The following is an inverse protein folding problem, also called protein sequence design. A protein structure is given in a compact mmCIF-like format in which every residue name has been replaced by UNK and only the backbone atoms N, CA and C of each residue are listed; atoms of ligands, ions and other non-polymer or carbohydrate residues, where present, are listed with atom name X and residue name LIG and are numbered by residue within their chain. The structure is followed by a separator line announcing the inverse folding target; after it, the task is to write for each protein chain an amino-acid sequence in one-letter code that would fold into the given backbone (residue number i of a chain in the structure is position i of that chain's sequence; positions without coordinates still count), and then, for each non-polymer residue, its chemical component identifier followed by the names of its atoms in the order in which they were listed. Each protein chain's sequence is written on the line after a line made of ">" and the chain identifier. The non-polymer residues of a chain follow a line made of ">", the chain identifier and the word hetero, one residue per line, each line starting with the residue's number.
data_IF_023443416825
#
_entry.id   IF_023443416825
#
_cell.length_a   1.000
_cell.length_b   1.000
_cell.length_c   1.000
_cell.angle_alpha   90.00
_cell.angle_beta   90.00
_cell.angle_gamma   90.00
#
_symmetry.space_group_name_H-M   'P 1'
#
loop_
_entity.id
_entity.type
_entity.pdbx_description
1 polymer ?
#
# COMPACT_ATOMS: atom_id res chain seq x y z
N UNK A 1 -7.71 7.75 19.18
CA UNK A 1 -7.92 8.99 19.72
C UNK A 1 -8.81 9.24 18.49
N UNK A 2 -10.26 10.22 18.72
CA UNK A 2 -10.96 10.02 17.41
C UNK A 2 -10.41 11.70 17.54
N UNK A 3 -10.20 11.70 16.66
CA UNK A 3 -10.01 13.71 15.52
C UNK A 3 -11.39 13.15 14.88
N UNK A 4 -12.27 14.57 15.20
CA UNK A 4 -12.99 15.16 14.47
C UNK A 4 -12.92 16.41 13.81
N UNK A 5 -12.34 15.82 12.42
CA UNK A 5 -12.17 17.80 11.76
C UNK A 5 -13.28 17.81 11.00
N UNK A 6 -14.09 19.03 11.95
CA UNK A 6 -15.88 19.50 11.29
C UNK A 6 -15.44 20.06 9.78
N UNK A 7 -14.90 19.53 8.56
CA UNK A 7 -15.39 19.91 7.73
C UNK A 7 -14.69 21.35 7.19
N UNK A 8 -13.91 21.81 7.77
CA UNK A 8 -12.88 23.03 6.85
C UNK A 8 -11.48 22.51 7.17
N UNK A 9 -11.02 22.76 5.81
CA UNK A 9 -9.45 22.72 5.62
C UNK A 9 -8.94 23.84 6.29
N UNK A 10 -7.84 23.95 7.32
CA UNK A 10 -6.77 24.85 7.50
C UNK A 10 -6.41 25.37 6.66
N UNK A 11 -6.21 26.34 6.65
CA UNK A 11 -5.26 27.13 5.47
C UNK A 11 -4.14 27.50 6.44
N UNK A 12 -3.96 27.60 8.01
CA UNK A 12 -2.43 27.48 8.60
C UNK A 12 -1.56 26.74 8.35
N UNK A 13 -0.19 26.76 8.31
CA UNK A 13 0.74 25.46 8.30
C UNK A 13 0.93 24.81 9.52
N UNK A 14 -0.03 24.11 9.50
CA UNK A 14 0.00 22.88 10.57
C UNK A 14 0.69 21.96 10.25
N UNK A 15 1.73 21.23 11.61
CA UNK A 15 2.21 20.04 11.18
C UNK A 15 1.20 19.05 11.75
N UNK A 16 0.57 17.83 11.33
CA UNK A 16 -0.11 17.03 11.84
C UNK A 16 1.19 15.76 11.95
N UNK A 17 1.35 15.21 13.04
CA UNK A 17 1.87 13.81 13.13
C UNK A 17 0.64 12.28 13.71
N UNK A 18 0.77 11.29 12.54
CA UNK A 18 -0.46 10.14 13.02
C UNK A 18 0.31 9.42 13.59
N UNK A 19 0.45 9.31 15.21
CA UNK A 19 1.24 8.02 15.79
C UNK A 19 0.92 6.58 15.84
N UNK A 20 -0.83 6.44 15.49
CA UNK A 20 -1.54 5.37 15.50
C UNK A 20 -1.83 4.67 13.50
N UNK A 21 -2.31 3.52 13.38
CA UNK A 21 -2.31 3.41 12.15
C UNK A 21 -3.59 3.51 12.01
N UNK A 22 -4.12 4.13 10.20
CA UNK A 22 -5.39 4.39 9.90
C UNK A 22 -5.73 3.38 8.93
N UNK A 23 -6.92 4.03 8.45
CA UNK A 23 -7.81 3.27 7.55
C UNK A 23 -7.04 4.38 6.22
N UNK A 24 -7.12 3.83 4.54
CA UNK A 24 -6.97 4.92 3.74
C UNK A 24 -7.91 5.82 3.90
N UNK A 25 -9.62 5.72 4.07
CA UNK A 25 -10.32 6.94 4.37
C UNK A 25 -9.75 8.00 5.58
N UNK A 26 -10.10 7.06 6.57
CA UNK A 26 -9.22 7.99 7.82
C UNK A 26 -7.84 9.17 7.47
N UNK A 27 -7.07 8.21 6.78
CA UNK A 27 -5.54 9.12 6.33
C UNK A 27 -5.64 10.48 5.03
N UNK A 28 -7.30 10.01 4.12
CA UNK A 28 -7.59 10.81 3.31
C UNK A 28 -7.98 12.01 3.81
N UNK A 29 -8.96 11.62 4.92
CA UNK A 29 -9.90 13.02 6.02
C UNK A 29 -8.23 14.06 6.64
N UNK A 30 -7.59 13.16 7.03
CA UNK A 30 -6.36 13.97 8.10
C UNK A 30 -5.43 14.34 6.85
N UNK A 31 -5.35 14.11 5.78
CA UNK A 31 -4.92 14.65 4.82
C UNK A 31 -4.97 16.11 4.71
N UNK A 32 -6.49 15.80 4.07
CA UNK A 32 -7.15 16.86 4.21
C UNK A 32 -7.24 18.16 5.10
N UNK A 33 -6.99 18.01 6.19
CA UNK A 33 -7.07 18.80 6.98
C UNK A 33 -6.42 20.20 7.08
N UNK A 34 -5.51 19.89 6.57
CA UNK A 34 -4.38 21.61 6.18
C UNK A 34 -4.37 21.03 4.58
N UNK A 35 -4.34 22.52 4.01
CA UNK A 35 -4.28 22.74 2.66
C UNK A 35 -2.39 23.15 2.27
N UNK A 36 -1.90 23.57 3.30
CA UNK A 36 -0.65 24.20 3.43
C UNK A 36 0.55 23.87 4.10
N UNK A 37 -0.10 23.01 5.72
CA UNK A 37 0.92 22.10 6.25
C UNK A 37 1.63 20.77 6.12
N UNK A 38 2.12 19.98 6.95
CA UNK A 38 2.46 19.05 6.88
C UNK A 38 1.36 17.67 7.40
N UNK A 39 1.50 16.52 6.66
CA UNK A 39 0.91 15.48 7.69
C UNK A 39 1.85 14.54 7.51
N UNK A 40 2.43 13.61 8.73
CA UNK A 40 3.65 12.57 8.65
C UNK A 40 2.71 11.49 9.44
N UNK A 41 2.49 10.44 8.70
CA UNK A 41 1.99 9.14 8.89
C UNK A 41 3.39 7.55 8.93
N UNK A 42 4.58 8.20 9.05
CA UNK A 42 5.84 7.45 8.85
C UNK A 42 5.44 7.07 10.48
N UNK A 43 4.93 7.02 11.21
CA UNK A 43 5.35 6.39 12.52
C UNK A 43 3.54 5.50 12.59
N UNK A 44 2.28 6.12 12.54
CA UNK A 44 1.23 5.44 12.56
C UNK A 44 0.86 4.36 11.48
N UNK A 45 1.15 4.79 9.80
CA UNK A 45 0.86 4.09 8.69
C UNK A 45 -0.29 4.62 8.05
N UNK A 46 -0.85 3.22 7.41
CA UNK A 46 -2.07 2.93 6.94
C UNK A 46 -1.94 1.76 6.92
N UNK A 47 -3.13 1.11 7.43
CA UNK A 47 -3.70 -0.50 7.25
C UNK A 47 -5.20 -0.15 7.42
N UNK A 48 -5.36 -1.54 5.65
CA UNK A 48 -6.53 -1.43 5.52
C UNK A 48 -6.30 -2.61 4.29
N UNK A 49 -7.51 -3.03 4.07
CA UNK A 49 -7.68 -3.75 3.07
C UNK A 49 -7.30 -3.94 1.79
N UNK A 50 -6.75 -4.67 0.93
CA UNK A 50 -6.26 -4.52 -0.52
C UNK A 50 -7.36 -3.45 -1.27
N UNK A 51 -8.59 -4.19 -1.06
CA UNK A 51 -10.06 -2.93 -1.94
C UNK A 51 -10.05 -1.60 -1.82
N UNK A 52 -9.43 -1.44 -0.33
CA UNK A 52 -9.52 -0.10 0.11
C UNK A 52 -8.24 0.80 -0.49
N UNK A 53 -7.35 -0.43 -0.76
CA UNK A 53 -5.46 0.67 -0.93
C UNK A 53 -5.96 0.73 -2.14
N UNK A 54 -5.84 -0.15 -2.99
CA UNK A 54 -6.06 -0.22 -4.79
C UNK A 54 -7.24 -0.01 -5.32
N UNK A 55 -7.04 0.22 -6.54
CA UNK A 55 -8.34 -0.11 -7.65
C UNK A 55 -7.79 -1.43 -8.37
N UNK A 56 -8.92 -1.09 -9.19
CA UNK A 56 -8.21 -2.59 -10.64
C UNK A 56 -6.75 -2.72 -10.95
N UNK A 57 -5.95 -1.83 -10.99
CA UNK A 57 -4.66 -1.46 -11.53
C UNK A 57 -4.13 -0.52 -10.98
N UNK A 58 -4.42 0.25 -9.68
CA UNK A 58 -3.99 1.14 -10.03
C UNK A 58 -3.81 1.55 -7.93
N UNK A 59 -3.35 2.05 -7.33
CA UNK A 59 -3.74 3.07 -6.37
C UNK A 59 -5.07 4.01 -6.08
N UNK A 60 -5.77 2.91 -4.63
CA UNK A 60 -7.12 4.18 -4.78
C UNK A 60 -6.75 5.50 -4.33
N UNK A 61 -7.76 6.58 -4.92
CA UNK A 61 -7.92 7.99 -4.76
C UNK A 61 -7.64 8.02 -3.04
N UNK A 62 -7.74 7.55 -2.08
CA UNK A 62 -7.66 8.15 -0.73
C UNK A 62 -6.32 7.67 -0.73
N UNK A 63 -5.00 6.86 -1.57
CA UNK A 63 -3.79 6.17 -0.75
C UNK A 63 -3.41 7.44 -1.38
N UNK A 64 -3.84 8.09 -3.22
CA UNK A 64 -2.83 9.78 -4.05
C UNK A 64 -3.28 10.33 -2.63
N UNK A 65 -3.77 10.91 -2.40
CA UNK A 65 -4.19 12.03 -1.22
C UNK A 65 -3.23 12.17 -0.01
N UNK A 66 -2.67 10.61 0.41
CA UNK A 66 -1.98 10.55 1.50
C UNK A 66 -0.45 10.63 0.99
N UNK A 67 -0.53 9.85 0.29
CA UNK A 67 0.93 10.30 -0.73
C UNK A 67 1.56 11.06 -0.87
N UNK A 68 0.09 12.20 -1.29
CA UNK A 68 0.66 13.56 -1.57
C UNK A 68 0.90 14.97 -0.17
N UNK A 69 0.65 14.30 0.56
CA UNK A 69 0.91 14.74 2.17
C UNK A 69 2.00 14.04 2.56
N UNK A 70 2.40 12.62 2.07
CA UNK A 70 4.04 12.03 3.03
C UNK A 70 3.76 10.95 2.14
N UNK A 71 5.29 11.32 1.23
CA UNK A 71 5.79 10.44 0.35
C UNK A 71 6.07 9.09 1.60
N UNK A 72 6.52 8.84 2.39
CA UNK A 72 7.18 7.69 2.99
C UNK A 72 6.56 6.57 4.50
N UNK A 73 4.87 7.08 3.72
CA UNK A 73 3.80 6.43 4.28
C UNK A 73 4.03 4.77 4.48
N UNK A 74 4.18 4.52 5.65
CA UNK A 74 4.15 2.74 6.01
C UNK A 74 2.77 2.43 5.15
N UNK A 75 2.97 1.20 4.51
CA UNK A 75 1.75 0.23 4.30
C UNK A 75 1.54 -0.79 5.39
N UNK A 76 0.18 -1.02 5.64
CA UNK A 76 0.13 -2.69 5.86
C UNK A 76 -1.48 -3.14 4.77
N UNK A 77 -1.14 -4.08 4.24
CA UNK A 77 -2.18 -4.82 3.63
C UNK A 77 -2.62 -5.85 4.59
N UNK A 78 -4.03 -5.56 5.29
CA UNK A 78 -4.88 -5.86 6.48
C UNK A 78 -5.31 -7.34 6.19
N UNK A 79 -5.96 -7.59 4.87
CA UNK A 79 -6.45 -8.70 4.29
C UNK A 79 -5.94 -9.93 5.10
N UNK A 80 -6.35 -10.94 5.38
CA UNK A 80 -5.86 -12.35 5.17
C UNK A 80 -5.27 -12.80 4.30
N UNK A 81 -4.41 -13.93 3.72
CA UNK A 81 -3.27 -14.18 2.57
C UNK A 81 -4.15 -13.76 1.46
N UNK A 82 -3.97 -12.69 0.56
CA UNK A 82 -4.30 -12.72 -0.68
C UNK A 82 -4.35 -13.37 -1.77
N UNK A 83 -5.23 -14.44 -1.95
CA UNK A 83 -5.75 -15.50 -2.57
C UNK A 83 -5.91 -14.93 -3.99
N UNK A 84 -5.41 -16.21 -4.89
CA UNK A 84 -5.85 -16.11 -6.45
C UNK A 84 -5.01 -15.36 -6.98
N UNK A 85 -3.99 -14.40 -6.94
CA UNK A 85 -3.83 -12.80 -7.52
C UNK A 85 -3.84 -12.92 -9.22
N UNK A 86 -5.09 -12.45 -9.41
CA UNK A 86 -5.04 -12.16 -10.54
C UNK A 86 -4.02 -11.54 -11.37
N UNK A 87 -3.65 -10.78 -12.64
CA UNK A 87 -2.90 -10.14 -13.01
C UNK A 87 -3.13 -8.82 -12.84
N UNK A 88 -4.10 -8.53 -12.62
CA UNK A 88 -4.79 -7.17 -12.52
C UNK A 88 -4.33 -6.61 -10.55
N UNK A 89 -4.18 -7.90 -10.17
CA UNK A 89 -3.73 -7.56 -8.70
C UNK A 89 -2.58 -7.59 -8.36
N UNK A 90 -1.76 -8.08 -9.12
CA UNK A 90 -0.23 -7.71 -9.46
C UNK A 90 -0.16 -6.93 -9.49
N UNK A 91 -0.92 -6.31 -10.73
CA UNK A 91 -0.69 -4.90 -11.05
C UNK A 91 -0.55 -3.43 -9.98
N UNK A 92 -1.92 -3.71 -9.54
CA UNK A 92 -2.33 -2.95 -8.53
C UNK A 92 -1.34 -2.60 -7.29
N UNK A 93 -0.60 -4.52 -6.38
CA UNK A 93 -0.12 -4.24 -5.90
C UNK A 93 1.46 -3.62 -6.04
N UNK A 94 1.91 -3.84 -7.41
CA UNK A 94 3.21 -3.30 -7.89
C UNK A 94 2.97 -1.44 -7.36
N UNK A 95 1.53 -1.08 -8.29
CA UNK A 95 1.37 -0.04 -7.86
C UNK A 95 1.64 0.64 -6.48
N UNK A 96 1.42 0.16 -6.05
CA UNK A 96 0.77 0.29 -4.39
C UNK A 96 2.11 0.11 -3.89
N UNK A 97 3.30 -0.85 -4.37
CA UNK A 97 4.54 -0.44 -3.68
C UNK A 97 5.60 0.60 -4.57
N UNK A 98 5.09 0.94 -5.86
CA UNK A 98 5.88 2.22 -6.20
C UNK A 98 4.97 3.59 -5.79
N UNK A 99 3.91 3.55 -5.33
CA UNK A 99 3.15 4.83 -4.43
C UNK A 99 4.34 5.29 -3.23
N UNK A 100 4.83 4.27 -2.31
CA UNK A 100 5.40 5.32 -1.49
C UNK A 100 7.06 4.79 -1.07
N UNK A 101 7.94 5.87 -0.82
CA UNK A 101 9.30 5.17 -0.18
C UNK A 101 9.16 4.59 1.12
N UNK A 102 7.97 4.16 1.77
CA UNK A 102 7.75 3.71 2.98
C UNK A 102 7.56 2.08 3.19
N UNK A 103 7.72 1.74 3.86
CA UNK A 103 7.44 0.21 3.73
C UNK A 103 5.96 -0.46 3.24
N UNK A 104 6.09 -1.31 2.64
CA UNK A 104 5.14 -2.22 1.96
C UNK A 104 4.72 -3.42 2.63
N UNK A 105 3.71 -3.86 3.89
CA UNK A 105 3.62 -5.19 4.21
C UNK A 105 2.30 -5.81 3.53
N UNK A 106 2.34 -7.07 3.29
CA UNK A 106 1.19 -8.00 2.74
C UNK A 106 2.07 -9.43 2.24
N UNK A 107 0.78 -10.30 2.97
CA UNK A 107 0.88 -11.72 3.00
C UNK A 107 -0.11 -12.26 1.16
N UNK A 108 1.09 -12.95 0.46
CA UNK A 108 0.08 -13.58 -0.69
C UNK A 108 0.11 -14.57 -0.74
N UNK A 109 -0.72 -15.29 -1.09
CA UNK A 109 -0.53 -16.86 -1.73
C UNK A 109 -1.15 -16.72 -3.35
N UNK A 110 -0.28 -17.64 -4.16
CA UNK A 110 -0.42 -17.48 -5.35
C UNK A 110 0.44 -19.05 -6.06
N UNK A 111 0.50 -19.29 -7.31
CA UNK A 111 0.83 -20.02 -8.47
C UNK A 111 2.11 -19.32 -8.63
N UNK A 112 3.25 -19.85 -9.23
CA UNK A 112 3.63 -19.10 -10.42
C UNK A 112 3.18 -18.45 -11.14
N UNK A 113 2.40 -18.69 -11.96
CA UNK A 113 1.74 -18.23 -12.95
C UNK A 113 1.20 -16.73 -12.43
N UNK A 114 0.27 -16.95 -11.24
CA UNK A 114 -0.09 -15.47 -10.54
C UNK A 114 0.43 -14.65 -10.26
N UNK A 115 1.72 -15.03 -9.70
CA UNK A 115 2.74 -14.12 -9.61
C UNK A 115 3.76 -13.71 -10.42
N UNK A 116 3.41 -14.28 -11.17
CA UNK A 116 4.48 -13.63 -12.73
C UNK A 116 4.26 -12.09 -12.69
N UNK A 117 4.92 -11.61 -12.88
CA UNK A 117 4.92 -9.75 -12.96
C UNK A 117 4.89 -9.16 -11.87
N UNK A 118 4.81 -9.89 -10.75
CA UNK A 118 5.11 -9.07 -9.39
C UNK A 118 6.87 -8.47 -9.29
N UNK A 119 6.64 -7.02 -9.02
CA UNK A 119 8.24 -6.62 -9.03
C UNK A 119 8.47 -6.15 -7.53
N UNK A 120 9.56 -6.77 -6.71
CA UNK A 120 9.86 -6.95 -5.33
C UNK A 120 11.20 -6.20 -5.55
N UNK A 121 11.67 -6.03 -7.09
CA UNK A 121 12.92 -5.03 -6.99
C UNK A 121 12.48 -3.67 -7.65
N UNK A 122 13.25 -2.41 -8.23
CA UNK A 122 12.53 -1.50 -8.60
C UNK A 122 11.52 -0.65 -8.80
N UNK A 123 10.71 -0.83 -7.25
CA UNK A 123 9.84 -0.32 -6.42
C UNK A 123 10.14 0.76 -5.81
N UNK A 124 9.64 2.35 -5.33
CA UNK A 124 10.13 2.76 -4.36
C UNK A 124 9.98 2.41 -2.82
N UNK A 125 9.19 1.53 -2.73
CA UNK A 125 9.10 1.18 -1.04
C UNK A 125 9.89 -0.13 -0.74
N UNK A 126 9.85 0.01 0.66
CA UNK A 126 10.46 -1.17 1.33
C UNK A 126 9.87 -2.50 1.45
N UNK A 127 9.70 -3.69 0.70
CA UNK A 127 8.82 -4.46 0.73
C UNK A 127 8.89 -5.62 2.07
N UNK A 128 8.05 -5.70 2.44
CA UNK A 128 8.14 -6.71 3.36
C UNK A 128 6.79 -7.81 3.25
N UNK A 129 7.24 -8.42 2.46
CA UNK A 129 6.07 -9.44 1.59
C UNK A 129 6.37 -10.67 2.17
N UNK A 130 5.21 -11.76 2.42
CA UNK A 130 5.24 -12.85 3.23
C UNK A 130 4.47 -14.13 1.69
N UNK A 131 5.34 -14.42 1.09
CA UNK A 131 4.79 -15.04 -0.37
C UNK A 131 4.56 -16.27 0.05
N UNK A 132 3.66 -17.00 -0.25
CA UNK A 132 3.36 -18.89 -0.26
C UNK A 132 3.13 -18.96 -1.84
N UNK A 133 4.06 -20.08 -2.23
CA UNK A 133 3.38 -20.44 -3.65
C UNK A 133 3.01 -21.84 -3.43
N UNK A 134 1.42 -21.72 -3.93
CA UNK A 134 0.58 -22.82 -4.08
C UNK A 134 1.33 -24.09 -4.96
N UNK A 135 1.94 -24.02 -5.88
CA UNK A 135 2.10 -25.67 -7.05
C UNK A 135 3.39 -26.23 -6.39
N UNK A 136 3.37 -26.78 -7.32
CA UNK A 136 4.86 -27.75 -7.09
C UNK A 136 5.70 -26.89 -8.61
N UNK A 137 6.85 -25.87 -8.50
CA UNK A 137 7.86 -25.39 -9.18
C UNK A 137 8.41 -26.76 -9.92
N UNK A 138 7.54 -26.84 -10.99
CA UNK A 138 7.88 -28.10 -11.84
C UNK A 138 8.64 -27.16 -13.29
N UNK A 139 10.10 -27.68 -13.53
CA UNK A 139 10.21 -26.64 -14.57
C UNK A 139 11.32 -25.61 -14.74
N UNK A 140 11.74 -24.91 -15.08
CA UNK A 140 12.78 -23.40 -15.79
C UNK A 140 11.82 -22.12 -15.27
N UNK A 141 10.53 -22.58 -16.12
CA UNK A 141 9.73 -21.59 -16.12
C UNK A 141 9.16 -21.11 -14.43
N UNK A 142 8.74 -22.27 -13.75
CA UNK A 142 8.42 -21.34 -12.63
C UNK A 142 9.39 -21.05 -11.41
N UNK A 143 10.67 -21.52 -11.75
CA UNK A 143 11.85 -21.14 -10.97
C UNK A 143 12.65 -19.55 -11.56
N UNK A 144 12.20 -19.49 -13.07
CA UNK A 144 12.09 -17.82 -13.29
C UNK A 144 11.31 -17.15 -13.11
N UNK A 145 10.30 -17.29 -12.74
CA UNK A 145 9.32 -16.04 -12.49
C UNK A 145 9.62 -16.15 -10.79
N UNK A 146 9.90 -17.39 -9.57
CA UNK A 146 10.23 -16.82 -8.44
C UNK A 146 11.39 -16.02 -8.62
N UNK A 147 12.34 -15.99 -9.27
CA UNK A 147 13.46 -14.99 -9.51
C UNK A 147 13.23 -13.65 -10.12
N UNK A 148 12.01 -13.36 -10.62
CA UNK A 148 12.24 -12.20 -10.61
C UNK A 148 11.13 -11.18 -9.73
N UNK A 149 11.15 -11.91 -8.71
CA UNK A 149 10.90 -11.06 -7.35
C UNK A 149 11.83 -10.58 -6.70
#
# INVERSE_FOLDING_TARGET
>A
MRLVFAGSTSTQALTITVDDAVTAAQGKTIAAATSVGTVDFTAGGVSDTFANLTTTTAVSTNMQAIDAKDANVNIVVSDAPLASMSANNVTALNALMGATTGTVTATINGNGAELDGLQATGTSSTQALTITVNDAMSGSSGVTSLNAI
#
